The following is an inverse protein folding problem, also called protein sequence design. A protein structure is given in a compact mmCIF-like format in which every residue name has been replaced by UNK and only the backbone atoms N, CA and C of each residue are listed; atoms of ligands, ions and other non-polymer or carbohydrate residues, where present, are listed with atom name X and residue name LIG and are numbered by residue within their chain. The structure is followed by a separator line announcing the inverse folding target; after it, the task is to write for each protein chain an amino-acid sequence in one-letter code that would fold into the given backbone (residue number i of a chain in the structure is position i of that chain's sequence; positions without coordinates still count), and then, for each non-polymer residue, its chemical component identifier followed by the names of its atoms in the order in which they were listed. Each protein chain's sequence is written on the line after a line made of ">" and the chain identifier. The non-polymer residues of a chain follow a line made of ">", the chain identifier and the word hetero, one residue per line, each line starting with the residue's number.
data_IF_393132244824
#
_entry.id   IF_393132244824
#
_cell.length_a   1.000
_cell.length_b   1.000
_cell.length_c   1.000
_cell.angle_alpha   90.00
_cell.angle_beta   90.00
_cell.angle_gamma   90.00
#
_symmetry.space_group_name_H-M   'P 1'
#
loop_
_entity.id
_entity.type
_entity.pdbx_description
1 polymer ?
#
# COMPACT_ATOMS: atom_id res chain seq x y z
N UNK A 1 -93.38 16.65 7.65
CA UNK A 1 -92.84 15.34 8.11
C UNK A 1 -90.89 15.64 7.48
N UNK A 2 -89.97 14.84 7.99
CA UNK A 2 -88.59 14.82 7.78
C UNK A 2 -87.73 15.78 8.08
N UNK A 3 -87.37 16.07 9.47
CA UNK A 3 -85.87 16.13 9.68
C UNK A 3 -85.33 15.47 9.89
N UNK A 4 -84.05 15.17 8.85
CA UNK A 4 -82.91 15.01 9.00
C UNK A 4 -81.68 15.48 9.61
N UNK A 5 -81.55 14.68 10.63
CA UNK A 5 -80.35 14.85 11.39
C UNK A 5 -78.98 13.97 11.01
N UNK A 6 -78.29 14.95 9.87
CA UNK A 6 -76.77 14.23 9.89
C UNK A 6 -75.73 14.29 10.61
N UNK A 7 -75.39 13.45 11.68
CA UNK A 7 -74.36 13.05 12.25
C UNK A 7 -73.04 13.04 11.61
N UNK A 8 -71.94 14.22 11.97
CA UNK A 8 -70.57 14.28 11.69
C UNK A 8 -69.74 13.16 12.31
N UNK A 9 -69.07 11.94 11.98
CA UNK A 9 -68.03 11.31 12.90
C UNK A 9 -66.84 12.00 12.77
N UNK A 10 -66.17 12.19 13.69
CA UNK A 10 -65.31 13.12 13.00
C UNK A 10 -63.94 11.35 13.51
N UNK A 11 -63.83 10.88 12.17
CA UNK A 11 -62.46 10.13 12.02
C UNK A 11 -61.18 10.58 12.81
N UNK A 12 -60.65 10.53 13.70
CA UNK A 12 -59.41 11.05 14.30
C UNK A 12 -58.29 10.37 13.24
N UNK A 13 -57.80 10.66 11.99
CA UNK A 13 -57.07 10.06 11.43
C UNK A 13 -55.43 10.06 12.34
N UNK A 14 -55.37 9.02 12.78
CA UNK A 14 -53.55 8.63 13.18
C UNK A 14 -52.56 8.77 12.16
N UNK A 15 -52.22 9.64 12.14
CA UNK A 15 -51.07 9.51 11.52
C UNK A 15 -49.96 8.97 11.51
N UNK A 16 -49.28 8.08 11.03
CA UNK A 16 -47.93 6.88 11.67
C UNK A 16 -46.85 8.12 11.91
N UNK A 17 -46.40 8.18 12.53
CA UNK A 17 -45.19 8.86 13.10
C UNK A 17 -43.92 8.44 12.10
N UNK A 18 -43.60 9.34 10.91
CA UNK A 18 -42.39 8.90 10.71
C UNK A 18 -41.35 9.20 11.40
N UNK A 19 -40.90 7.82 11.72
CA UNK A 19 -39.27 8.04 11.97
C UNK A 19 -38.92 8.60 11.05
N UNK A 20 -37.26 9.84 11.64
CA UNK A 20 -36.91 10.36 10.19
C UNK A 20 -35.92 8.79 10.59
N UNK A 21 -35.42 9.12 8.78
CA UNK A 21 -34.57 7.95 8.52
C UNK A 21 -32.97 8.63 9.12
N UNK A 22 -31.98 7.60 9.80
CA UNK A 22 -30.73 8.16 10.13
C UNK A 22 -30.42 9.03 8.75
N UNK A 23 -29.87 9.76 8.86
CA UNK A 23 -29.06 10.20 7.70
C UNK A 23 -27.89 9.33 8.09
N UNK A 24 -27.38 8.34 6.53
CA UNK A 24 -26.31 7.76 6.46
C UNK A 24 -24.75 8.11 6.79
N UNK A 25 -24.38 7.36 7.60
CA UNK A 25 -22.76 7.92 8.11
C UNK A 25 -22.15 6.93 7.44
N UNK A 26 -22.08 7.60 6.13
CA UNK A 26 -20.67 6.84 5.03
C UNK A 26 -19.26 7.08 5.49
N UNK A 27 -18.33 5.99 5.65
CA UNK A 27 -16.86 5.88 5.19
C UNK A 27 -16.56 5.91 4.33
N UNK A 28 -15.53 6.31 3.91
CA UNK A 28 -14.48 6.36 3.27
C UNK A 28 -13.61 6.25 3.18
N UNK A 29 -13.39 5.99 4.56
CA UNK A 29 -11.51 5.58 5.08
C UNK A 29 -11.98 5.71 6.79
N UNK A 30 -11.38 4.65 7.35
CA UNK A 30 -10.97 3.05 6.87
C UNK A 30 -11.67 2.26 6.28
N UNK A 31 -11.58 1.34 4.95
CA UNK A 31 -12.26 0.50 4.41
C UNK A 31 -12.06 -0.69 5.43
N UNK A 32 -12.65 -1.95 5.12
CA UNK A 32 -12.64 -3.18 5.85
C UNK A 32 -10.91 -3.65 5.41
N UNK A 33 -10.70 -4.54 6.39
CA UNK A 33 -9.20 -4.90 6.21
C UNK A 33 -7.94 -3.65 5.80
N UNK A 34 -8.58 -2.75 5.99
CA UNK A 34 -7.07 -1.98 5.98
C UNK A 34 -6.30 -1.87 7.29
N UNK A 35 -5.08 -1.49 6.55
CA UNK A 35 -3.71 -1.95 8.02
C UNK A 35 -3.70 -0.50 7.32
N UNK A 36 -3.46 0.55 8.84
CA UNK A 36 -3.10 1.78 8.80
C UNK A 36 -1.57 1.50 9.52
N UNK A 37 -0.39 2.62 8.49
CA UNK A 37 0.99 2.48 8.85
C UNK A 37 1.25 2.52 10.80
N UNK A 38 1.35 2.03 11.46
CA UNK A 38 2.30 2.17 12.72
C UNK A 38 3.19 3.10 12.88
N UNK A 39 2.73 4.26 14.09
CA UNK A 39 3.92 5.29 14.49
C UNK A 39 5.17 4.69 14.84
N UNK A 40 4.95 3.85 15.82
CA UNK A 40 5.98 2.93 16.98
C UNK A 40 5.13 1.78 17.65
N UNK A 41 6.27 0.73 18.18
CA UNK A 41 6.00 -0.47 18.55
C UNK A 41 4.84 -0.60 19.32
N UNK A 42 3.87 0.34 19.94
CA UNK A 42 2.70 -0.04 20.89
C UNK A 42 1.82 0.70 19.75
N UNK A 43 1.56 1.37 18.93
CA UNK A 43 0.25 1.99 18.06
C UNK A 43 0.22 2.59 17.06
N UNK A 44 -0.62 3.53 16.48
CA UNK A 44 -0.44 4.84 15.16
C UNK A 44 -1.35 4.86 15.35
N UNK A 45 -1.94 5.89 14.19
CA UNK A 45 -3.20 6.87 14.09
C UNK A 45 -4.31 5.87 13.02
N UNK A 46 -5.14 6.11 13.23
CA UNK A 46 -6.27 5.36 11.98
C UNK A 46 -6.93 6.98 11.30
N UNK A 47 -6.74 7.09 10.01
CA UNK A 47 -7.56 8.14 9.31
C UNK A 47 -8.60 7.44 9.31
N UNK A 48 -9.63 8.88 9.72
CA UNK A 48 -11.66 8.56 9.07
C UNK A 48 -11.56 9.93 8.21
N UNK A 49 -12.60 9.38 7.40
CA UNK A 49 -13.22 10.16 6.23
C UNK A 49 -14.19 9.80 6.10
N UNK A 50 -15.05 10.41 5.80
CA UNK A 50 -16.70 10.28 5.37
C UNK A 50 -17.48 11.25 5.00
N UNK A 51 -18.76 10.56 5.11
CA UNK A 51 -19.80 11.99 4.86
C UNK A 51 -20.92 11.85 5.86
N UNK A 52 -21.90 12.68 6.36
CA UNK A 52 -23.20 12.88 7.01
C UNK A 52 -23.95 14.04 6.50
N UNK A 53 -24.93 13.45 5.69
CA UNK A 53 -25.33 14.52 4.55
C UNK A 53 -25.95 15.47 5.13
N UNK A 54 -26.87 15.26 6.73
CA UNK A 54 -27.44 16.34 7.33
C UNK A 54 -26.85 17.02 8.23
N UNK A 55 -25.65 17.01 8.55
CA UNK A 55 -24.82 17.65 9.33
C UNK A 55 -24.44 19.27 9.67
N UNK A 56 -25.60 19.50 11.07
CA UNK A 56 -25.08 20.59 10.93
C UNK A 56 -23.90 21.03 11.77
N UNK A 57 -23.07 21.78 11.12
CA UNK A 57 -21.76 21.71 11.93
C UNK A 57 -21.33 21.70 13.16
N UNK A 58 -22.27 22.78 13.86
CA UNK A 58 -22.23 22.82 15.33
C UNK A 58 -23.07 22.36 16.66
N UNK A 59 -24.05 21.24 15.96
CA UNK A 59 -24.97 20.63 16.60
C UNK A 59 -24.82 19.09 16.75
N UNK A 60 -23.61 18.68 15.37
CA UNK A 60 -23.11 17.30 15.19
C UNK A 60 -21.76 16.90 16.15
N UNK A 61 -21.61 15.93 16.61
CA UNK A 61 -20.86 15.39 17.54
C UNK A 61 -20.61 14.10 16.63
N UNK A 62 -19.27 14.07 16.32
CA UNK A 62 -18.98 12.41 15.60
C UNK A 62 -18.45 11.81 17.46
N UNK A 63 -18.69 10.41 17.58
CA UNK A 63 -17.87 9.98 18.21
C UNK A 63 -17.48 8.32 17.63
N UNK A 64 -15.89 7.85 18.00
CA UNK A 64 -15.67 6.42 17.67
C UNK A 64 -15.09 6.01 18.75
N UNK A 65 -15.49 4.53 18.83
CA UNK A 65 -14.54 3.92 19.97
C UNK A 65 -14.54 2.63 19.29
N UNK A 66 -13.43 1.77 19.60
CA UNK A 66 -12.37 0.69 19.05
C UNK A 66 -13.08 -0.61 19.93
N UNK A 67 -13.19 -1.67 19.35
CA UNK A 67 -13.75 -3.13 19.73
C UNK A 67 -12.17 -3.69 19.50
N UNK A 68 -11.39 -3.69 20.54
CA UNK A 68 -9.83 -4.98 20.63
C UNK A 68 -10.73 -6.19 21.83
N UNK A 69 -10.28 -7.26 20.70
CA UNK A 69 -10.17 -8.53 21.26
C UNK A 69 -11.46 -9.18 21.88
N UNK A 70 -12.50 -8.23 20.96
CA UNK A 70 -13.99 -8.23 21.20
C UNK A 70 -14.38 -7.12 22.46
N UNK A 71 -13.26 -6.56 23.32
CA UNK A 71 -13.77 -5.46 24.17
C UNK A 71 -13.76 -4.51 24.03
N UNK A 72 -15.11 -3.68 23.83
CA UNK A 72 -15.48 -2.61 23.82
C UNK A 72 -14.95 -1.47 24.42
N UNK A 73 -14.29 -0.58 23.87
CA UNK A 73 -13.60 0.73 24.36
C UNK A 73 -14.94 1.35 24.67
N UNK A 74 -13.97 2.45 25.42
CA UNK A 74 -15.04 3.93 25.54
C UNK A 74 -14.93 4.68 24.25
N UNK A 75 -16.27 5.47 24.13
CA UNK A 75 -16.34 6.22 23.43
C UNK A 75 -15.47 7.43 23.42
N UNK A 76 -14.58 7.99 22.68
CA UNK A 76 -14.42 9.00 22.47
C UNK A 76 -15.10 10.19 21.49
N UNK A 77 -14.93 11.39 21.64
CA UNK A 77 -15.26 12.51 20.98
C UNK A 77 -14.23 13.16 19.85
N UNK A 78 -14.72 12.83 18.65
CA UNK A 78 -14.06 13.41 17.70
C UNK A 78 -13.84 14.93 17.36
N UNK A 79 -12.79 15.06 17.34
CA UNK A 79 -12.50 16.89 16.31
C UNK A 79 -12.33 16.72 15.30
N UNK A 80 -13.63 17.45 14.87
CA UNK A 80 -13.74 17.30 13.35
C UNK A 80 -14.48 18.87 12.34
N UNK A 81 -14.48 18.84 11.59
CA UNK A 81 -14.52 20.35 10.55
C UNK A 81 -15.60 19.55 9.66
N UNK A 82 -16.76 19.47 9.32
CA UNK A 82 -17.61 19.25 8.23
C UNK A 82 -17.10 20.44 7.09
N UNK A 83 -16.92 20.16 5.97
CA UNK A 83 -17.02 20.74 4.68
C UNK A 83 -17.82 19.75 3.65
N UNK A 84 -19.42 20.59 3.36
CA UNK A 84 -20.31 20.56 2.74
C UNK A 84 -20.76 18.92 3.24
N UNK A 85 -21.03 18.18 3.99
CA UNK A 85 -21.23 16.92 5.07
C UNK A 85 -20.14 16.16 4.97
N UNK A 86 -19.00 16.30 4.13
CA UNK A 86 -17.73 15.54 4.14
C UNK A 86 -16.94 15.89 5.77
N UNK A 87 -16.10 14.88 6.07
CA UNK A 87 -15.41 14.70 7.10
C UNK A 87 -14.01 13.64 7.31
N UNK A 88 -13.19 14.47 8.30
CA UNK A 88 -12.04 14.08 8.45
C UNK A 88 -11.20 14.03 9.55
N UNK A 89 -10.54 12.79 10.78
CA UNK A 89 -9.61 12.85 11.55
C UNK A 89 -9.36 12.08 11.97
N UNK A 90 -8.89 11.67 12.91
CA UNK A 90 -8.00 10.55 13.55
C UNK A 90 -8.21 10.01 14.73
N UNK A 91 -7.97 8.37 14.52
CA UNK A 91 -8.14 8.36 16.10
C UNK A 91 -6.76 7.51 16.10
N UNK A 92 -6.70 7.24 17.73
CA UNK A 92 -5.49 6.58 17.59
C UNK A 92 -5.68 5.09 18.61
N UNK A 93 -4.74 4.71 18.39
CA UNK A 93 -5.37 2.96 17.97
C UNK A 93 -4.20 2.08 18.50
N UNK A 94 -4.36 0.84 19.37
CA UNK A 94 -3.05 0.25 19.52
C UNK A 94 -2.69 -0.86 18.29
N UNK A 95 -1.06 -1.01 17.90
CA UNK A 95 -0.91 -1.91 17.25
C UNK A 95 -0.92 -3.21 17.83
N UNK A 96 -1.23 -4.36 16.93
CA UNK A 96 -1.99 -5.59 17.41
C UNK A 96 -2.92 -6.11 16.00
N UNK A 97 -3.92 -7.33 16.28
CA UNK A 97 -5.29 -8.07 15.31
C UNK A 97 -5.47 -6.84 14.85
N UNK A 98 -6.62 -7.47 14.00
CA UNK A 98 -7.97 -6.90 14.05
C UNK A 98 -8.68 -5.77 15.11
N UNK A 99 -9.07 -4.87 15.06
CA UNK A 99 -10.16 -3.74 15.52
C UNK A 99 -11.66 -3.68 15.18
N UNK A 100 -12.66 -3.64 15.47
CA UNK A 100 -13.74 -2.87 15.04
C UNK A 100 -13.75 -1.59 15.43
N UNK A 101 -13.81 -1.03 14.40
CA UNK A 101 -13.95 1.00 14.29
C UNK A 101 -15.43 0.49 14.75
N UNK A 102 -16.39 1.82 15.49
CA UNK A 102 -17.42 1.96 15.95
C UNK A 102 -17.49 2.98 15.58
N UNK A 103 -18.50 4.19 14.80
CA UNK A 103 -18.99 5.33 14.85
C UNK A 103 -19.88 5.79 15.19
N UNK A 104 -20.31 6.66 15.64
CA UNK A 104 -21.66 7.19 16.03
C UNK A 104 -21.83 8.89 15.70
N UNK A 105 -22.89 9.46 14.93
CA UNK A 105 -23.04 10.86 14.86
C UNK A 105 -24.02 10.72 15.59
N UNK A 106 -24.19 11.85 16.79
CA UNK A 106 -25.19 12.67 17.69
C UNK A 106 -25.29 14.35 17.05
N UNK A 107 -26.64 14.34 17.51
CA UNK A 107 -27.50 15.65 17.73
C UNK A 107 -28.45 15.54 18.58
N UNK A 108 -28.77 17.01 18.75
CA UNK A 108 -29.35 17.82 20.01
C UNK A 108 -30.86 16.40 20.25
N UNK A 109 -31.50 15.80 19.37
CA UNK A 109 -32.40 15.27 19.48
C UNK A 109 -32.02 13.16 19.70
N UNK A 110 -30.72 13.38 19.86
CA UNK A 110 -30.08 11.73 20.32
C UNK A 110 -29.01 11.29 18.74
N UNK A 111 -29.27 9.73 19.17
CA UNK A 111 -27.90 9.20 17.61
C UNK A 111 -28.72 9.56 16.41
N UNK A 112 -28.11 10.15 15.48
CA UNK A 112 -28.21 10.54 14.10
C UNK A 112 -27.73 9.46 12.94
N UNK A 113 -27.03 8.90 13.26
CA UNK A 113 -26.29 8.30 12.32
C UNK A 113 -25.17 6.71 13.12
N UNK A 114 -24.80 5.58 12.55
CA UNK A 114 -24.12 5.11 13.11
C UNK A 114 -23.06 4.49 11.70
N UNK A 115 -21.88 4.01 11.52
CA UNK A 115 -20.67 3.13 10.82
C UNK A 115 -20.07 2.30 11.67
N UNK A 116 -19.67 1.09 11.23
CA UNK A 116 -18.97 0.34 11.54
C UNK A 116 -17.91 -0.34 10.45
N UNK A 117 -16.69 -0.51 10.61
CA UNK A 117 -15.83 -1.25 9.73
C UNK A 117 -15.17 -2.33 10.87
N UNK A 118 -15.61 -3.68 10.41
CA UNK A 118 -15.16 -5.11 11.31
C UNK A 118 -13.49 -5.34 11.33
N UNK A 119 -12.64 -4.71 10.11
CA UNK A 119 -11.45 -5.07 10.55
C UNK A 119 -10.72 -3.69 10.45
N UNK A 120 -9.91 -3.46 11.21
CA UNK A 120 -8.97 -2.20 10.93
C UNK A 120 -7.89 -2.27 11.60
N UNK A 121 -6.62 -2.24 11.35
CA UNK A 121 -5.03 -2.59 11.54
C UNK A 121 -4.47 -1.58 11.80
N UNK A 122 -3.98 -1.46 13.00
CA UNK A 122 -2.53 -1.04 13.10
C UNK A 122 -1.14 -1.77 12.83
N UNK A 123 -0.28 -2.07 11.57
CA UNK A 123 0.42 -2.43 11.43
C UNK A 123 1.53 -2.05 10.20
N UNK A 124 2.06 -2.67 9.20
CA UNK A 124 2.89 -2.40 8.35
C UNK A 124 2.57 -2.37 7.45
N UNK A 125 2.58 -1.46 6.40
CA UNK A 125 2.48 -1.22 5.10
C UNK A 125 3.56 -1.17 3.99
N UNK A 126 3.82 -1.92 3.20
CA UNK A 126 4.52 -2.11 1.87
C UNK A 126 4.17 -1.81 1.09
N UNK A 127 5.04 -1.20 0.12
CA UNK A 127 4.60 -0.70 -1.50
C UNK A 127 6.00 -1.89 -2.18
N UNK A 128 5.63 -3.07 -2.94
CA UNK A 128 6.49 -3.41 -4.10
C UNK A 128 6.23 -2.73 -5.39
N UNK A 129 7.67 -2.52 -5.88
CA UNK A 129 7.06 -2.25 -7.03
C UNK A 129 8.69 -2.54 -7.89
N UNK A 130 8.56 -2.81 -9.15
CA UNK A 130 9.87 -3.26 -10.26
C UNK A 130 9.33 -3.89 -11.25
N UNK A 131 10.19 -4.79 -11.47
CA UNK A 131 9.68 -6.05 -12.97
C UNK A 131 8.56 -7.15 -12.41
N UNK A 132 8.82 -8.42 -12.99
CA UNK A 132 8.39 -9.29 -13.09
C UNK A 132 8.64 -10.49 -11.74
N UNK A 133 9.93 -10.14 -11.36
CA UNK A 133 10.12 -10.71 -9.69
C UNK A 133 9.58 -10.02 -8.74
N UNK A 134 8.90 -9.08 -8.42
CA UNK A 134 8.32 -8.05 -8.08
C UNK A 134 6.84 -7.98 -7.96
N UNK A 135 6.20 -8.86 -9.14
CA UNK A 135 4.98 -9.15 -9.30
C UNK A 135 4.32 -10.67 -9.33
N UNK A 136 3.95 -11.13 -10.58
CA UNK A 136 2.83 -12.37 -9.95
C UNK A 136 3.58 -13.39 -11.58
N UNK A 137 4.72 -13.80 -11.21
CA UNK A 137 5.37 -14.17 -12.40
C UNK A 137 6.33 -15.77 -12.14
N UNK A 138 6.28 -15.64 -10.61
CA UNK A 138 6.70 -16.67 -9.84
C UNK A 138 5.93 -18.11 -10.46
N UNK A 139 6.45 -19.16 -10.93
CA UNK A 139 5.87 -20.82 -11.15
C UNK A 139 4.93 -20.72 -10.19
N UNK A 140 4.44 -20.58 -8.80
CA UNK A 140 3.68 -21.52 -8.14
C UNK A 140 2.86 -20.50 -7.68
N UNK A 141 1.61 -19.83 -7.47
CA UNK A 141 1.01 -19.01 -6.64
C UNK A 141 1.26 -19.43 -4.99
N UNK A 142 1.33 -18.53 -4.68
CA UNK A 142 1.42 -18.74 -3.01
C UNK A 142 0.14 -18.02 -2.08
N UNK A 143 -0.55 -18.08 -0.80
CA UNK A 143 -1.44 -17.64 -0.24
C UNK A 143 -0.89 -17.42 1.24
N UNK A 144 -1.31 -16.58 2.04
CA UNK A 144 -0.70 -16.32 2.97
C UNK A 144 -1.39 -17.44 4.02
N UNK A 145 -1.16 -17.78 5.32
CA UNK A 145 -1.40 -18.56 6.16
C UNK A 145 -1.77 -17.59 7.08
N UNK A 146 -1.53 -16.33 7.40
CA UNK A 146 -2.20 -15.52 8.50
C UNK A 146 -3.28 -14.89 7.51
N UNK A 147 -4.65 -14.59 8.38
CA UNK A 147 -5.53 -13.61 8.08
C UNK A 147 -5.34 -12.64 8.08
N UNK A 148 -3.85 -12.00 9.36
CA UNK A 148 -3.37 -10.72 8.96
C UNK A 148 -2.52 -9.84 7.86
N UNK A 149 -2.37 -10.73 6.66
CA UNK A 149 -1.94 -10.41 6.24
C UNK A 149 -2.68 -10.29 4.56
N UNK A 150 -2.82 -8.78 4.08
CA UNK A 150 -3.35 -8.14 2.76
C UNK A 150 -2.80 -7.24 2.64
N UNK A 151 -2.98 -7.21 0.90
CA UNK A 151 -3.12 -6.77 -0.30
C UNK A 151 -3.78 -5.75 -0.38
N UNK A 152 -4.06 -4.39 -1.51
CA UNK A 152 -4.61 -3.46 -1.59
C UNK A 152 -4.46 -2.84 -3.20
N UNK A 153 -5.71 -3.12 -4.05
CA UNK A 153 -6.20 -3.45 -5.40
C UNK A 153 -5.74 -1.74 -6.04
N UNK A 154 -6.08 -0.84 -4.83
CA UNK A 154 -6.18 0.59 -5.30
C UNK A 154 -7.60 0.86 -4.93
N UNK A 155 -8.76 -0.24 -4.72
CA UNK A 155 -10.20 -0.09 -4.83
C UNK A 155 -10.37 -0.43 -3.02
N UNK A 156 -9.86 -1.78 -2.81
CA UNK A 156 -10.33 -2.87 -1.53
C UNK A 156 -9.19 -3.48 -1.07
N UNK A 157 -8.98 -3.61 0.73
CA UNK A 157 -7.84 -4.65 0.58
C UNK A 157 -8.80 -5.70 1.16
N UNK A 158 -7.80 -7.25 0.47
CA UNK A 158 -8.12 -8.22 0.63
C UNK A 158 -7.22 -9.49 0.65
N UNK A 159 -7.73 -10.39 1.45
CA UNK A 159 -6.40 -11.13 1.66
C UNK A 159 -4.98 -11.36 1.04
N UNK A 160 -4.12 -12.01 1.11
CA UNK A 160 -2.57 -11.34 0.32
C UNK A 160 -2.75 -13.24 -0.44
N UNK A 161 -3.69 -13.71 -1.32
CA UNK A 161 -3.62 -14.78 -2.09
C UNK A 161 -3.04 -14.60 -3.74
N UNK A 162 -2.11 -14.88 -3.89
CA UNK A 162 -1.63 -14.79 -5.64
C UNK A 162 -2.93 -14.87 -7.11
N UNK A 163 -2.88 -14.56 -8.19
CA UNK A 163 -1.80 -13.17 -8.18
C UNK A 163 -2.12 -11.82 -7.51
N UNK A 164 -1.23 -11.34 -6.80
CA UNK A 164 -1.23 -9.96 -6.17
C UNK A 164 -2.06 -9.00 -7.03
N UNK A 165 -2.94 -8.55 -6.64
CA UNK A 165 -4.03 -7.17 -7.51
C UNK A 165 -3.58 -6.04 -7.42
N UNK A 166 -3.32 -5.26 -8.70
CA UNK A 166 -2.55 -4.34 -9.26
C UNK A 166 -0.79 -4.35 -9.84
N UNK A 167 -0.07 -5.71 -9.81
CA UNK A 167 0.78 -6.00 -10.34
C UNK A 167 0.69 -6.95 -11.58
N UNK A 168 1.54 -6.80 -12.54
CA UNK A 168 1.54 -8.02 -13.67
C UNK A 168 1.47 -9.17 -13.52
N UNK A 169 0.79 -9.84 -14.23
CA UNK A 169 1.60 -11.73 -14.25
C UNK A 169 -0.09 -11.95 -13.66
N UNK A 170 -0.04 -13.82 -13.89
CA UNK A 170 -0.96 -14.64 -13.12
C UNK A 170 -0.59 -15.18 -12.55
N UNK A 171 1.05 -15.61 -12.44
CA UNK A 171 1.65 -16.94 -11.01
C UNK A 171 1.70 -16.21 -9.82
N UNK A 172 2.71 -16.83 -9.22
CA UNK A 172 3.05 -16.10 -8.17
C UNK A 172 3.98 -15.51 -7.75
N UNK A 173 3.76 -14.92 -6.23
CA UNK A 173 4.77 -13.62 -5.70
C UNK A 173 5.50 -14.41 -4.33
N UNK A 174 6.16 -13.03 -4.04
CA UNK A 174 7.26 -13.53 -2.52
C UNK A 174 6.35 -12.64 -1.19
N UNK A 175 5.30 -12.27 -1.65
CA UNK A 175 4.48 -11.29 -0.64
C UNK A 175 3.37 -12.11 0.12
N UNK A 176 2.50 -13.14 0.16
CA UNK A 176 2.62 -13.58 0.81
C UNK A 176 3.50 -14.24 1.92
N UNK A 177 4.44 -15.39 1.56
CA UNK A 177 5.43 -15.93 2.51
C UNK A 177 6.05 -14.70 3.39
N UNK A 178 6.43 -13.68 2.62
CA UNK A 178 6.75 -12.50 3.60
C UNK A 178 5.98 -11.25 4.64
N UNK A 179 4.85 -11.81 3.55
CA UNK A 179 3.93 -11.14 5.06
C UNK A 179 3.80 -11.98 6.25
N UNK A 180 3.33 -13.11 6.00
CA UNK A 180 3.37 -14.33 6.97
C UNK A 180 4.71 -14.27 8.26
N UNK A 181 5.82 -13.83 7.47
CA UNK A 181 7.18 -14.19 8.21
C UNK A 181 7.24 -12.27 9.14
N UNK A 182 6.89 -11.73 8.28
CA UNK A 182 6.47 -10.52 9.37
C UNK A 182 5.46 -10.19 10.45
N UNK A 183 4.23 -10.72 9.77
CA UNK A 183 3.15 -10.81 10.75
C UNK A 183 3.37 -11.57 12.12
N UNK A 184 4.20 -12.70 11.73
CA UNK A 184 4.47 -13.95 13.16
C UNK A 184 5.86 -13.17 13.90
N UNK A 185 6.70 -12.62 13.11
CA UNK A 185 7.66 -11.47 14.22
C UNK A 185 7.11 -10.31 14.62
N UNK A 186 6.27 -9.76 14.35
CA UNK A 186 5.59 -8.21 15.28
C UNK A 186 4.31 -8.54 15.92
N UNK A 187 3.62 -9.52 15.51
CA UNK A 187 2.59 -9.59 15.90
C UNK A 187 1.21 -8.88 15.31
N UNK A 188 1.87 -7.97 14.24
CA UNK A 188 0.79 -7.05 13.89
C UNK A 188 0.32 -7.06 11.91
N UNK A 189 -0.89 -6.74 11.84
CA UNK A 189 -1.00 -6.71 10.17
C UNK A 189 -0.23 -6.23 9.29
N UNK A 190 -0.13 -6.91 8.11
CA UNK A 190 0.82 -6.55 6.82
C UNK A 190 0.49 -6.64 5.57
N UNK A 191 0.28 -5.02 5.46
CA UNK A 191 -0.37 -4.78 3.79
C UNK A 191 0.54 -4.79 2.86
N UNK A 192 0.36 -5.21 1.58
CA UNK A 192 1.43 -4.57 0.50
C UNK A 192 0.30 -3.98 -0.44
N UNK A 193 1.26 -3.14 -1.25
CA UNK A 193 0.77 -2.71 -2.58
C UNK A 193 1.50 -2.79 -3.38
N UNK A 194 0.90 -3.63 -4.20
CA UNK A 194 1.68 -4.20 -5.16
C UNK A 194 1.43 -3.80 -6.89
N UNK A 195 2.53 -3.13 -7.06
CA UNK A 195 2.86 -2.96 -8.16
C UNK A 195 3.87 -2.38 -9.56
N UNK A 196 4.46 -4.12 -9.19
CA UNK A 196 5.20 -4.43 -10.50
C UNK A 196 4.62 -4.82 -11.63
N UNK A 197 5.58 -4.18 -12.66
CA UNK A 197 5.55 -4.61 -14.26
C UNK A 197 6.48 -5.35 -14.61
N UNK A 198 6.03 -6.49 -15.63
CA UNK A 198 6.75 -7.74 -16.04
C UNK A 198 7.84 -6.77 -17.18
N UNK A 199 9.06 -7.39 -17.33
CA UNK A 199 9.62 -6.87 -18.43
C UNK A 199 10.13 -5.78 -18.11
N UNK A 200 10.10 -4.59 -17.53
CA UNK A 200 9.95 -3.07 -17.19
C UNK A 200 11.87 -2.58 -16.81
N UNK A 201 12.06 -2.04 -17.54
CA UNK A 201 13.31 -1.34 -17.75
C UNK A 201 12.88 -0.11 -16.84
N UNK A 202 14.18 -0.05 -16.00
CA UNK A 202 14.05 1.41 -15.00
C UNK A 202 13.44 2.46 -16.05
N UNK A 203 14.00 3.03 -17.10
CA UNK A 203 13.53 3.86 -17.85
C UNK A 203 12.18 4.07 -18.38
N UNK A 204 11.43 3.21 -18.08
CA UNK A 204 9.78 3.08 -17.95
C UNK A 204 9.25 3.70 -16.95
N UNK A 205 9.98 3.70 -15.93
CA UNK A 205 9.42 3.92 -14.43
C UNK A 205 9.63 5.98 -14.43
N UNK A 206 10.52 6.14 -15.23
CA UNK A 206 11.04 7.63 -15.06
C UNK A 206 9.40 8.62 -15.07
N UNK A 207 9.49 9.70 -14.55
CA UNK A 207 8.37 10.81 -14.58
C UNK A 207 8.16 11.08 -16.53
N UNK A 208 7.33 11.36 -16.85
CA UNK A 208 6.42 12.06 -18.06
C UNK A 208 8.10 13.26 -18.65
N UNK A 209 8.21 12.30 -20.33
CA UNK A 209 9.17 13.57 -20.72
C UNK A 209 10.44 13.65 -19.97
N UNK A 210 11.55 12.40 -19.18
CA UNK A 210 12.49 12.33 -18.94
C UNK A 210 13.02 11.34 -20.18
N UNK A 211 14.06 12.35 -20.48
CA UNK A 211 14.68 11.55 -21.97
C UNK A 211 16.08 10.81 -21.47
N UNK A 212 16.45 9.64 -22.16
CA UNK A 212 17.66 8.84 -22.41
C UNK A 212 17.71 8.26 -23.54
N UNK A 213 19.06 8.06 -24.52
CA UNK A 213 19.18 8.09 -25.13
C UNK A 213 19.02 6.25 -25.73
N UNK A 214 18.74 5.96 -25.46
CA UNK A 214 18.53 4.31 -25.80
C UNK A 214 17.60 3.40 -25.48
N UNK A 215 16.47 2.48 -26.24
CA UNK A 215 15.19 2.02 -25.95
C UNK A 215 15.74 1.19 -24.79
N UNK A 216 14.15 0.99 -24.05
CA UNK A 216 14.23 -0.36 -22.80
C UNK A 216 13.83 -1.68 -23.28
N UNK A 217 13.63 -2.82 -22.79
CA UNK A 217 13.52 -4.42 -23.67
C UNK A 217 12.17 -4.34 -24.43
N UNK A 218 11.07 -3.40 -24.17
CA UNK A 218 9.68 -3.16 -24.23
C UNK A 218 9.61 -1.36 -24.56
N UNK A 219 9.18 -1.32 -25.40
CA UNK A 219 9.05 0.10 -25.49
C UNK A 219 7.43 0.84 -25.80
N UNK A 220 6.72 -0.13 -24.83
CA UNK A 220 5.28 0.57 -24.79
C UNK A 220 4.76 1.76 -24.25
N UNK A 221 5.89 2.00 -23.01
CA UNK A 221 5.78 2.77 -22.21
C UNK A 221 7.32 4.05 -22.29
N UNK A 222 7.68 3.98 -23.27
CA UNK A 222 8.57 4.95 -23.95
C UNK A 222 8.03 5.32 -24.96
N UNK A 223 8.39 6.49 -25.94
CA UNK A 223 8.13 7.36 -27.21
C UNK A 223 9.56 7.53 -27.35
N UNK A 224 9.81 7.12 -29.16
CA UNK A 224 11.10 8.10 -29.35
C UNK A 224 10.70 9.36 -29.99
N UNK A 225 11.53 10.29 -30.08
CA UNK A 225 11.32 11.43 -30.04
C UNK A 225 12.20 12.09 -31.45
N UNK A 226 11.74 13.06 -32.54
CA UNK A 226 12.58 13.38 -33.79
C UNK A 226 13.71 13.15 -33.58
N UNK A 227 14.46 13.61 -32.88
CA UNK A 227 15.96 13.73 -32.40
C UNK A 227 16.93 12.32 -32.55
N UNK A 228 16.09 11.12 -32.21
CA UNK A 228 16.66 9.94 -32.61
C UNK A 228 16.69 9.31 -30.57
N UNK A 229 16.39 10.25 -29.58
CA UNK A 229 16.31 10.09 -28.32
C UNK A 229 14.94 9.42 -27.86
N UNK A 230 14.83 8.71 -26.62
CA UNK A 230 13.80 8.41 -26.47
C UNK A 230 13.42 8.80 -24.74
N UNK A 231 12.08 8.90 -24.89
CA UNK A 231 11.39 9.65 -23.21
C UNK A 231 10.28 8.69 -22.67
N UNK A 232 10.48 8.65 -21.31
CA UNK A 232 9.29 8.01 -20.52
C UNK A 232 8.02 8.51 -21.31
N UNK A 233 6.68 8.10 -21.20
CA UNK A 233 5.38 8.28 -21.04
C UNK A 233 4.90 8.50 -19.85
N UNK A 234 5.80 8.40 -18.59
CA UNK A 234 5.05 8.50 -16.87
C UNK A 234 4.30 7.29 -16.44
N UNK A 235 3.94 6.56 -17.63
CA UNK A 235 2.55 5.58 -17.01
C UNK A 235 2.85 4.94 -15.27
N UNK A 236 4.13 4.40 -15.81
CA UNK A 236 4.84 3.49 -14.20
C UNK A 236 5.04 4.39 -13.15
N UNK A 237 5.40 5.54 -13.53
CA UNK A 237 5.85 6.61 -12.78
C UNK A 237 4.23 6.94 -12.00
N UNK A 238 3.52 7.55 -12.62
CA UNK A 238 1.89 8.19 -12.23
C UNK A 238 1.04 7.24 -11.27
N UNK A 239 1.37 5.99 -12.43
CA UNK A 239 0.84 4.72 -11.42
C UNK A 239 1.24 4.63 -9.69
N UNK A 240 2.44 4.29 -9.67
CA UNK A 240 2.91 4.36 -8.60
C UNK A 240 2.93 5.59 -7.70
N UNK A 241 2.62 6.44 -8.12
CA UNK A 241 2.26 7.85 -7.71
C UNK A 241 1.15 7.90 -6.84
N UNK A 242 0.34 7.58 -7.39
CA UNK A 242 -1.35 7.46 -7.48
C UNK A 242 -1.29 7.11 -6.37
N UNK A 243 -0.91 5.35 -6.42
CA UNK A 243 -1.40 4.09 -5.78
C UNK A 243 -1.00 4.81 -4.14
N UNK A 244 0.59 5.36 -4.18
CA UNK A 244 1.35 6.36 -2.82
C UNK A 244 0.58 7.05 -2.07
N UNK A 245 -0.51 8.31 -3.26
CA UNK A 245 -1.51 8.63 -2.46
C UNK A 245 -2.75 8.50 -1.97
N UNK A 246 -3.06 7.14 -2.25
CA UNK A 246 -3.91 6.81 -1.55
C UNK A 246 -3.96 6.27 -0.17
N UNK A 247 -2.98 6.27 -0.15
CA UNK A 247 -2.25 5.59 1.85
C UNK A 247 -2.13 7.22 2.40
N UNK A 248 -2.24 8.12 2.24
CA UNK A 248 -1.81 9.47 2.34
C UNK A 248 -0.53 9.80 3.13
N UNK A 249 0.16 10.52 3.43
CA UNK A 249 1.07 11.29 4.06
C UNK A 249 1.60 9.81 5.47
N UNK A 250 2.78 9.64 4.63
CA UNK A 250 2.89 8.27 5.88
C UNK A 250 2.71 7.44 6.35
N UNK A 251 1.56 6.99 4.96
CA UNK A 251 0.38 5.46 5.11
C UNK A 251 1.42 4.48 4.56
N UNK A 252 2.87 4.50 4.51
CA UNK A 252 3.24 3.11 4.12
C UNK A 252 4.77 3.15 4.89
N UNK A 253 5.55 2.18 5.03
CA UNK A 253 6.74 2.20 6.13
C UNK A 253 7.75 2.47 4.73
N UNK A 254 7.86 1.51 3.97
CA UNK A 254 8.62 1.19 3.17
C UNK A 254 8.34 1.13 1.46
N UNK A 255 8.81 1.76 0.19
CA UNK A 255 9.02 0.93 -0.98
C UNK A 255 10.02 -0.47 -1.16
N UNK A 256 10.03 -1.91 -1.24
CA UNK A 256 10.54 -2.61 -1.55
C UNK A 256 10.84 -2.83 -3.43
N UNK A 257 12.20 -2.08 -4.02
CA UNK A 257 12.24 -2.27 -5.42
C UNK A 257 13.18 -3.56 -5.42
N UNK A 258 12.39 -4.22 -6.65
CA UNK A 258 13.20 -5.37 -7.16
C UNK A 258 13.10 -5.13 -8.57
N UNK A 259 14.11 -4.67 -9.44
CA UNK A 259 14.06 -4.67 -10.74
C UNK A 259 15.43 -4.25 -10.95
N UNK A 260 16.08 -4.69 -12.32
CA UNK A 260 17.02 -4.83 -13.03
C UNK A 260 17.65 -5.80 -14.11
N UNK A 261 16.73 -6.62 -14.42
CA UNK A 261 17.06 -8.21 -15.28
C UNK A 261 16.88 -7.10 -16.70
N UNK A 262 15.89 -6.25 -16.97
CA UNK A 262 15.39 -5.53 -18.11
C UNK A 262 16.44 -4.29 -18.52
N UNK A 263 17.98 -4.54 -17.80
CA UNK A 263 19.03 -3.28 -18.29
C UNK A 263 19.87 -4.06 -17.74
N UNK A 264 20.13 -5.46 -17.42
CA UNK A 264 21.16 -5.59 -17.41
C UNK A 264 21.51 -7.00 -18.79
N UNK A 265 22.55 -6.88 -19.57
CA UNK A 265 22.91 -8.11 -20.74
C UNK A 265 21.69 -8.41 -21.15
N UNK A 266 21.31 -7.63 -22.19
CA UNK A 266 20.23 -7.59 -23.40
C UNK A 266 20.71 -8.28 -24.25
N UNK A 267 20.23 -9.07 -25.14
CA UNK A 267 20.15 -9.67 -26.05
C UNK A 267 20.81 -8.65 -27.45
N UNK A 268 19.70 -7.94 -27.50
CA UNK A 268 20.68 -6.66 -27.90
C UNK A 268 21.10 -5.67 -27.17
N UNK A 269 22.18 -5.60 -27.54
CA UNK A 269 23.15 -4.58 -26.40
C UNK A 269 22.62 -3.05 -26.40
N UNK A 270 22.11 -2.56 -27.51
CA UNK A 270 21.42 -1.24 -27.43
C UNK A 270 20.34 -1.15 -26.66
N UNK A 271 20.23 -2.00 -25.80
CA UNK A 271 18.58 -1.91 -24.81
C UNK A 271 19.31 -2.19 -23.67
N UNK A 272 20.73 -2.82 -23.33
CA UNK A 272 21.31 -2.47 -22.05
C UNK A 272 21.88 -1.45 -21.62
N UNK A 273 21.32 -1.07 -20.44
CA UNK A 273 21.81 0.38 -19.86
C UNK A 273 23.45 -0.12 -19.43
N UNK A 274 23.79 0.65 -19.45
CA UNK A 274 25.38 1.11 -18.44
C UNK A 274 24.88 1.85 -17.19
N UNK A 275 25.75 0.95 -16.44
CA UNK A 275 25.60 0.94 -14.69
C UNK A 275 25.17 2.72 -14.30
N UNK A 276 26.28 3.38 -14.55
CA UNK A 276 25.96 4.85 -14.13
C UNK A 276 24.66 5.82 -14.70
N UNK A 277 23.99 5.08 -15.65
CA UNK A 277 22.76 5.54 -16.02
C UNK A 277 21.99 5.32 -15.22
N UNK A 278 21.78 4.00 -15.12
CA UNK A 278 20.92 2.98 -14.00
C UNK A 278 20.78 3.83 -12.94
N UNK A 279 22.14 3.82 -12.14
CA UNK A 279 21.90 4.75 -11.22
C UNK A 279 21.39 5.70 -10.45
N UNK A 280 21.45 6.80 -12.32
CA UNK A 280 21.20 8.14 -12.34
C UNK A 280 19.43 7.73 -12.70
N UNK A 281 18.84 7.14 -13.15
CA UNK A 281 17.30 6.85 -13.69
C UNK A 281 16.91 6.35 -11.83
N UNK A 282 17.40 5.60 -10.97
CA UNK A 282 16.69 5.08 -10.10
C UNK A 282 16.82 6.18 -8.85
N UNK A 283 17.67 6.70 -8.78
CA UNK A 283 17.95 8.12 -7.63
C UNK A 283 16.80 8.81 -8.32
N UNK A 284 16.42 9.03 -9.62
CA UNK A 284 16.21 9.92 -9.89
C UNK A 284 14.60 9.86 -9.63
N UNK A 285 13.92 8.20 -9.93
CA UNK A 285 12.55 7.57 -9.74
C UNK A 285 12.41 7.77 -8.01
N UNK A 286 13.43 7.92 -7.30
CA UNK A 286 13.24 7.76 -5.44
C UNK A 286 13.05 9.27 -5.22
N UNK A 287 13.74 10.27 -5.98
CA UNK A 287 13.83 11.67 -5.73
C UNK A 287 12.41 11.83 -6.08
N UNK A 288 11.69 12.12 -6.88
CA UNK A 288 10.63 12.62 -8.04
C UNK A 288 9.57 11.39 -6.95
N UNK A 289 9.73 10.76 -6.67
CA UNK A 289 8.45 9.89 -6.23
C UNK A 289 8.29 10.37 -4.44
N UNK A 290 9.40 10.96 -3.86
CA UNK A 290 9.24 11.44 -2.71
C UNK A 290 8.94 12.71 -2.19
N UNK A 291 9.22 13.37 -3.96
CA UNK A 291 8.58 14.57 -4.21
C UNK A 291 7.19 15.07 -4.32
N UNK A 292 6.96 14.11 -5.26
CA UNK A 292 5.17 14.01 -5.62
C UNK A 292 4.54 13.27 -4.50
N UNK A 293 4.62 12.66 -3.47
CA UNK A 293 3.92 12.77 -2.31
C UNK A 293 4.35 13.01 -1.21
N UNK A 294 5.20 14.41 -1.29
CA UNK A 294 5.52 15.19 -0.04
C UNK A 294 6.08 14.76 1.01
N UNK A 295 7.02 13.66 0.91
CA UNK A 295 7.37 13.49 2.72
C UNK A 295 8.84 11.97 1.54
N UNK A 296 9.72 12.17 2.66
CA UNK A 296 11.17 11.31 2.20
C UNK A 296 11.16 9.70 2.49
N UNK A 297 10.58 9.18 1.57
CA UNK A 297 9.23 7.56 2.04
C UNK A 297 10.98 6.79 1.67
N UNK A 298 11.06 6.35 2.82
CA UNK A 298 12.18 5.03 2.69
C UNK A 298 11.61 4.25 1.20
N UNK A 299 12.82 3.86 0.62
CA UNK A 299 13.48 2.38 -0.46
C UNK A 299 14.12 1.79 -0.18
N UNK A 300 13.64 0.59 0.24
CA UNK A 300 15.15 -0.86 -0.43
C UNK A 300 15.07 -1.10 -1.31
N UNK A 301 16.59 -1.35 -1.97
CA UNK A 301 17.09 -1.55 -3.50
C UNK A 301 17.81 -2.93 -3.73
N UNK A 302 16.79 -3.64 -4.24
CA UNK A 302 17.62 -5.02 -4.42
C UNK A 302 18.81 -5.09 -5.42
N UNK A 303 19.79 -6.04 -5.27
CA UNK A 303 20.70 -6.50 -6.31
C UNK A 303 20.41 -7.59 -6.90
N UNK A 304 19.85 -6.83 -8.02
CA UNK A 304 18.91 -8.18 -9.48
C UNK A 304 19.57 -7.33 -10.57
N UNK A 305 19.97 -8.51 -11.56
CA UNK A 305 20.61 -8.73 -12.68
C UNK A 305 20.49 -9.90 -13.28
N UNK A 306 19.89 -11.08 -12.70
CA UNK A 306 19.84 -12.45 -13.00
C UNK A 306 19.11 -12.39 -14.22
N UNK A 307 19.62 -13.31 -15.37
CA UNK A 307 18.76 -14.17 -17.03
C UNK A 307 18.99 -15.48 -16.54
N UNK A 308 19.76 -15.85 -16.51
CA UNK A 308 19.78 -17.65 -16.69
C UNK A 308 20.88 -18.25 -16.31
N UNK A 309 21.14 -19.54 -16.14
CA UNK A 309 22.57 -20.02 -16.21
C UNK A 309 23.33 -19.52 -16.79
N UNK A 310 24.62 -19.43 -16.77
CA UNK A 310 25.34 -18.52 -17.70
C UNK A 310 25.52 -17.04 -17.99
N UNK A 311 24.03 -16.87 -17.35
CA UNK A 311 24.24 -14.85 -17.52
C UNK A 311 23.29 -14.89 -15.96
N UNK A 312 24.39 -15.14 -15.05
CA UNK A 312 23.61 -14.98 -13.86
C UNK A 312 24.03 -13.03 -13.23
N UNK A 313 24.70 -12.54 -13.44
CA UNK A 313 24.90 -11.13 -13.00
C UNK A 313 25.92 -10.63 -13.86
N UNK A 314 25.46 -9.20 -13.78
CA UNK A 314 25.89 -8.12 -14.11
C UNK A 314 26.75 -7.29 -12.91
N UNK A 315 27.94 -7.59 -13.16
CA UNK A 315 28.75 -6.04 -12.27
C UNK A 315 28.60 -4.84 -12.43
N UNK A 316 28.24 -4.42 -13.36
CA UNK A 316 27.94 -2.49 -13.63
C UNK A 316 26.68 -2.63 -13.08
N UNK A 317 25.66 -3.40 -13.23
CA UNK A 317 24.13 -2.86 -12.71
C UNK A 317 24.10 -3.36 -11.26
N UNK A 318 24.60 -4.25 -10.94
CA UNK A 318 25.13 -4.48 -9.25
C UNK A 318 25.65 -3.32 -8.61
N UNK A 319 26.54 -3.05 -8.78
CA UNK A 319 27.02 -2.04 -8.29
C UNK A 319 26.69 -0.38 -8.48
N UNK A 320 25.62 -0.54 -9.68
CA UNK A 320 24.85 0.66 -9.54
C UNK A 320 23.83 0.18 -8.21
N UNK A 321 23.16 -0.18 -8.45
CA UNK A 321 22.18 -1.05 -7.53
C UNK A 321 22.63 -0.62 -6.09
N UNK A 322 23.98 -1.36 -5.62
CA UNK A 322 24.88 -0.95 -4.51
C UNK A 322 25.05 0.23 -3.98
N UNK A 323 25.66 0.94 -4.32
CA UNK A 323 25.84 2.96 -4.60
C UNK A 323 24.89 3.33 -3.98
N UNK A 324 23.31 3.32 -4.75
CA UNK A 324 22.33 3.96 -3.88
C UNK A 324 22.60 3.70 -1.91
N UNK A 325 22.91 2.41 -1.48
CA UNK A 325 22.85 2.12 -0.31
C UNK A 325 24.58 3.47 0.39
N UNK A 326 25.41 3.15 -0.46
CA UNK A 326 26.50 3.90 0.50
C UNK A 326 25.93 5.05 0.26
N UNK A 327 25.39 5.83 -0.78
CA UNK A 327 25.41 7.14 -0.97
C UNK A 327 24.26 7.35 0.43
N UNK A 328 23.72 6.33 1.02
CA UNK A 328 22.88 6.97 1.31
C UNK A 328 20.71 7.61 0.77
N UNK A 329 20.79 7.38 -0.73
CA UNK A 329 19.73 7.64 -1.02
C UNK A 329 18.91 6.51 -0.96
N UNK A 330 19.21 5.25 -0.46
CA UNK A 330 18.32 3.96 -0.30
C UNK A 330 18.61 3.15 0.37
N UNK A 331 18.21 2.23 1.38
CA UNK A 331 18.48 0.91 2.05
C UNK A 331 19.18 -0.11 1.47
N UNK A 332 19.91 -0.95 1.36
CA UNK A 332 20.20 -2.06 0.64
C UNK A 332 18.90 -3.22 0.67
N UNK A 333 18.52 -3.57 -0.16
CA UNK A 333 17.67 -5.12 -0.55
C UNK A 333 18.64 -6.25 -0.16
N UNK A 334 17.82 -7.16 -0.90
CA UNK A 334 18.35 -8.48 -1.04
C UNK A 334 19.30 -8.89 -1.96
N UNK A 335 20.04 -9.85 -2.10
CA UNK A 335 21.12 -9.91 -3.19
C UNK A 335 19.83 -11.17 -4.36
N UNK A 336 19.41 -10.87 -4.83
CA UNK A 336 18.81 -12.01 -5.67
C UNK A 336 19.19 -13.18 -6.38
N UNK A 337 20.46 -12.75 -7.35
CA UNK A 337 21.22 -12.80 -8.32
C UNK A 337 21.99 -14.63 -7.24
N UNK A 338 21.58 -14.46 -6.02
CA UNK A 338 22.39 -15.16 -5.30
C UNK A 338 21.58 -16.77 -5.08
N UNK A 339 19.86 -16.42 -5.77
CA UNK A 339 19.00 -17.31 -5.60
C UNK A 339 19.12 -17.80 -7.26
N UNK A 340 20.07 -19.11 -6.89
CA UNK A 340 19.67 -19.83 -8.73
C UNK A 340 19.41 -21.37 -8.06
N UNK A 341 19.81 -22.14 -9.33
CA UNK A 341 19.11 -23.97 -9.10
C UNK A 341 17.96 -23.99 -8.95
N UNK A 342 17.83 -24.64 -8.26
CA UNK A 342 16.04 -24.81 -7.73
C UNK A 342 15.28 -23.82 -7.56
N UNK A 343 15.98 -23.04 -7.14
CA UNK A 343 15.07 -21.72 -7.00
C UNK A 343 14.93 -20.32 -8.13
N UNK A 344 14.88 -21.30 -8.98
CA UNK A 344 14.44 -20.38 -10.03
C UNK A 344 13.43 -21.00 -11.21
N UNK A 345 12.60 -20.83 -11.74
CA UNK A 345 11.34 -21.93 -12.07
C UNK A 345 12.48 -23.08 -13.89
N UNK A 346 11.38 -23.70 -14.26
CA UNK A 346 12.35 -24.40 -15.22
C UNK A 346 13.13 -25.35 -15.25
N UNK A 347 13.17 -25.95 -14.01
CA UNK A 347 14.02 -26.70 -12.91
C UNK A 347 15.64 -25.78 -13.34
N UNK A 348 15.56 -24.81 -13.12
CA UNK A 348 16.74 -23.75 -12.23
C UNK A 348 17.18 -23.15 -13.76
N UNK A 349 16.30 -23.39 -15.06
CA UNK A 349 17.11 -22.48 -16.22
C UNK A 349 16.46 -21.45 -16.47
N UNK A 350 15.12 -20.90 -15.83
CA UNK A 350 14.33 -19.73 -16.40
C UNK A 350 14.82 -18.57 -15.16
N UNK A 351 14.45 -17.18 -15.36
CA UNK A 351 14.56 -16.07 -15.27
C UNK A 351 13.53 -15.95 -13.36
N UNK A 352 12.36 -16.08 -13.60
CA UNK A 352 11.89 -16.12 -12.52
C UNK A 352 11.69 -17.24 -11.46
N UNK A 353 11.41 -17.41 -10.22
CA UNK A 353 11.22 -18.19 -9.08
C UNK A 353 10.42 -19.25 -9.08
N UNK A 354 11.20 -20.47 -8.78
CA UNK A 354 10.19 -21.33 -8.39
C UNK A 354 9.09 -21.21 -6.96
N UNK A 355 8.61 -22.13 -6.78
CA UNK A 355 7.77 -22.21 -5.30
C UNK A 355 8.80 -21.93 -4.15
N UNK A 356 9.63 -23.03 -4.30
CA UNK A 356 10.77 -22.53 -3.28
C UNK A 356 11.70 -21.21 -3.38
N UNK A 357 11.67 -21.10 -4.40
CA UNK A 357 12.45 -19.81 -4.84
C UNK A 357 11.80 -18.68 -4.09
N UNK A 358 10.27 -18.60 -4.42
CA UNK A 358 9.68 -17.23 -3.84
C UNK A 358 9.68 -17.27 -2.18
N UNK A 359 9.70 -18.41 -1.55
CA UNK A 359 10.02 -18.63 -0.17
C UNK A 359 11.24 -18.22 0.34
N UNK A 360 11.65 -18.57 -0.44
CA UNK A 360 13.48 -18.13 -0.24
C UNK A 360 13.78 -16.53 -0.34
N UNK A 361 13.06 -16.05 -1.44
CA UNK A 361 13.32 -14.72 -1.62
C UNK A 361 12.08 -13.62 -0.77
N UNK A 362 10.84 -14.45 -0.40
CA UNK A 362 10.34 -13.57 1.04
C UNK A 362 11.32 -13.71 1.89
N UNK A 363 12.00 -14.77 2.49
CA UNK A 363 13.02 -15.13 4.12
C UNK A 363 14.26 -13.93 3.72
N UNK A 364 14.57 -13.74 2.48
CA UNK A 364 15.90 -12.52 2.20
C UNK A 364 15.11 -11.24 2.26
N UNK A 365 14.33 -11.30 1.82
CA UNK A 365 13.18 -9.73 2.07
C UNK A 365 13.44 -9.71 3.56
N UNK A 366 12.87 -10.41 4.03
CA UNK A 366 12.66 -10.48 5.72
C UNK A 366 14.27 -10.10 6.47
N UNK A 367 15.00 -10.73 6.16
CA UNK A 367 16.32 -10.45 6.35
C UNK A 367 16.46 -9.40 6.70
N UNK A 368 16.23 -8.26 5.44
CA UNK A 368 16.45 -6.87 5.61
C UNK A 368 15.69 -5.96 6.07
N UNK A 369 14.36 -6.13 5.88
CA UNK A 369 13.42 -5.27 6.22
C UNK A 369 13.43 -5.16 8.02
N UNK A 370 13.49 -6.61 8.47
CA UNK A 370 12.96 -6.85 9.50
C UNK A 370 14.16 -6.47 10.97
N UNK A 371 15.24 -6.71 10.64
CA UNK A 371 16.29 -6.02 11.45
C UNK A 371 16.26 -4.47 11.33
N UNK A 372 16.33 -3.70 10.21
CA UNK A 372 15.84 -2.43 10.14
C UNK A 372 14.57 -1.79 11.37
N UNK A 373 13.56 -3.06 10.94
CA UNK A 373 12.33 -2.16 11.18
C UNK A 373 12.21 -2.11 12.75
N UNK A 374 13.09 -3.33 13.54
CA UNK A 374 13.27 -3.15 14.93
C UNK A 374 13.77 -2.34 15.15
N UNK A 375 15.24 -1.44 14.41
CA UNK A 375 16.01 -0.19 15.00
C UNK A 375 15.20 0.83 14.87
N UNK A 376 14.52 0.82 14.10
CA UNK A 376 13.36 2.22 14.20
C UNK A 376 12.50 2.63 14.75
N UNK A 377 11.76 1.42 15.45
CA UNK A 377 10.97 1.01 16.39
C UNK A 377 11.23 1.72 17.13
N UNK A 378 12.92 1.12 18.18
CA UNK A 378 13.26 1.14 19.05
C UNK A 378 13.46 2.79 19.23
N UNK A 379 13.97 3.15 18.36
CA UNK A 379 14.26 4.86 18.39
C UNK A 379 13.09 5.35 18.98
N UNK A 380 12.18 5.54 18.34
CA UNK A 380 10.50 5.47 18.74
C UNK A 380 10.46 5.69 19.73
N UNK A 381 11.04 4.66 20.82
CA UNK A 381 10.38 5.22 22.34
C UNK A 381 11.07 5.79 23.29
N UNK A 382 11.64 6.64 22.46
CA UNK A 382 12.77 7.40 23.77
C UNK A 382 12.32 9.11 22.79
N UNK A 383 10.91 9.16 22.72
CA UNK A 383 10.66 10.69 22.51
C UNK A 383 10.01 11.04 23.74
N UNK A 384 10.20 12.32 24.76
CA UNK A 384 9.00 12.34 25.73
C UNK A 384 8.09 13.13 24.87
N UNK A 385 6.95 12.58 25.59
CA UNK A 385 5.47 13.32 25.16
C UNK A 385 5.24 15.19 25.22
N UNK A 386 5.55 15.44 24.22
CA UNK A 386 5.49 17.09 23.60
C UNK A 386 4.17 16.92 23.65
N UNK A 387 3.32 16.95 24.54
CA UNK A 387 2.15 17.01 24.93
C UNK A 387 1.58 17.72 26.22
N UNK A 388 2.27 18.16 26.70
CA UNK A 388 1.83 19.20 28.15
C UNK A 388 2.93 20.37 27.94
N UNK A 389 1.46 21.23 27.15
CA UNK A 389 1.83 23.13 27.13
C UNK A 389 0.30 23.66 26.89
#
# INVERSE_FOLDING_TARGET
>A
MNHLKVARCLCLLLLPLEHPQAAPLTLTAPSDHQVCQRENRVGGLIPIQGRLEDAVPDQTSLEARLVVNGEAGEWRRLHTTFTNGNFSTTLTAPSGGWHRLEMRASGPSGILATATVEHVGIGEVFFVAGQSNAANHGEERQSAASDKVVTFDGRRWQHCTDPQPGASGNGGSFLPPLGDALARRFGVPVGFVACGIGATSVREWLPRGTRFPNPPTLTGRVEQLPDGEWASKGAAFDMLVERMRQLGPRGFRAVLWHQGESDANQQDPTRTLPGPLYRKYLERLIRESRRAIGWDAPWFVAQVSYHVPGDEASPDIRAAQASLGTDGIALPGPDSDALKGDLRENHGKGVHFSATGLRVHASVWADKVAPWLDGILEDSTSAPDASVA
#
